data_IF_281730959764
#
_entry.id   IF_281730959764
#
_cell.length_a   1.000
_cell.length_b   1.000
_cell.length_c   1.000
_cell.angle_alpha   90.00
_cell.angle_beta   90.00
_cell.angle_gamma   90.00
#
_symmetry.space_group_name_H-M   'P 1'
#
loop_
_entity.id
_entity.type
_entity.pdbx_description
1 polymer ?
#
# COMPACT_ATOMS: atom_id res chain seq x y z
N UNK A 1 20.05 18.86 -3.29
CA UNK A 1 19.59 17.46 -2.64
C UNK A 1 20.66 17.32 -1.40
N UNK A 2 19.58 17.07 -0.49
CA UNK A 2 20.05 17.14 0.71
C UNK A 2 20.30 15.17 1.12
N UNK A 3 21.68 15.05 1.35
CA UNK A 3 22.00 13.51 1.56
C UNK A 3 21.72 12.78 2.60
N UNK A 4 20.70 11.64 2.53
CA UNK A 4 20.03 10.93 3.57
C UNK A 4 21.49 10.46 4.35
N UNK A 5 21.33 10.87 5.73
CA UNK A 5 22.29 10.07 6.63
C UNK A 5 21.93 8.45 6.70
N UNK A 6 23.49 7.53 6.94
CA UNK A 6 23.88 6.19 6.16
C UNK A 6 22.90 5.44 7.27
N UNK A 7 22.19 5.63 8.48
CA UNK A 7 21.33 4.99 9.30
C UNK A 7 20.04 5.33 8.58
N UNK A 8 19.61 6.35 7.90
CA UNK A 8 18.12 6.72 7.77
C UNK A 8 18.24 5.37 5.75
N UNK A 9 19.08 5.58 5.06
CA UNK A 9 19.11 4.79 3.91
C UNK A 9 19.62 3.33 4.54
N UNK A 10 19.63 2.33 5.35
CA UNK A 10 19.43 1.04 5.77
C UNK A 10 18.14 1.07 6.44
N UNK A 11 17.27 2.18 6.48
CA UNK A 11 15.86 1.44 7.09
C UNK A 11 14.86 1.37 5.69
N UNK A 12 15.82 2.32 4.19
CA UNK A 12 15.12 2.47 3.22
C UNK A 12 15.15 1.41 2.11
N UNK A 13 16.24 0.38 2.41
CA UNK A 13 17.06 -0.31 1.72
C UNK A 13 17.17 -1.72 2.34
N UNK A 14 16.13 -2.40 3.26
CA UNK A 14 15.69 -3.46 3.75
C UNK A 14 15.65 -4.67 2.61
N UNK A 15 16.43 -6.00 2.79
CA UNK A 15 16.01 -6.92 1.81
C UNK A 15 14.63 -7.43 1.88
N UNK A 16 14.32 -7.48 3.01
CA UNK A 16 12.93 -8.01 3.26
C UNK A 16 11.49 -7.02 2.86
N UNK A 17 12.14 -6.13 2.49
CA UNK A 17 10.94 -4.52 2.32
C UNK A 17 10.13 -4.54 0.96
N UNK A 18 10.60 -5.30 -0.32
CA UNK A 18 10.43 -5.32 -1.35
C UNK A 18 9.73 -6.83 -1.34
N UNK A 19 8.05 -6.93 -1.69
CA UNK A 19 7.31 -7.95 -1.54
C UNK A 19 7.99 -8.41 -3.00
N UNK A 20 7.62 -9.98 -3.04
CA UNK A 20 7.62 -10.46 -4.65
C UNK A 20 6.00 -10.70 -5.18
N UNK A 21 5.45 -9.71 -5.12
CA UNK A 21 3.98 -9.90 -6.00
C UNK A 21 4.01 -9.25 -7.15
N UNK A 22 3.59 -10.03 -8.16
CA UNK A 22 3.90 -9.89 -9.28
C UNK A 22 3.17 -8.77 -10.16
N UNK A 23 1.53 -8.69 -9.54
CA UNK A 23 0.45 -8.26 -10.21
C UNK A 23 0.17 -6.91 -9.47
N UNK A 24 1.06 -6.51 -8.31
CA UNK A 24 0.69 -5.45 -6.86
C UNK A 24 2.09 -4.59 -7.32
N UNK A 25 1.69 -3.56 -7.91
CA UNK A 25 2.85 -2.64 -7.89
C UNK A 25 3.27 -1.65 -6.53
N UNK A 26 4.49 -1.41 -6.25
CA UNK A 26 4.42 -0.98 -4.55
C UNK A 26 4.54 -1.46 -3.63
N UNK A 27 3.85 -3.20 -4.02
CA UNK A 27 4.32 -3.71 -2.44
C UNK A 27 5.32 -3.65 -1.72
N UNK A 28 5.40 -3.38 -0.29
CA UNK A 28 5.92 -3.24 0.77
C UNK A 28 5.56 -3.09 2.05
N UNK A 29 6.31 -3.88 2.78
CA UNK A 29 6.76 -4.58 4.27
C UNK A 29 6.87 -2.92 4.83
N UNK A 30 6.13 -2.72 5.29
CA UNK A 30 6.54 -1.13 6.46
C UNK A 30 7.26 -1.70 7.90
N UNK A 31 8.11 -2.61 8.27
CA UNK A 31 8.64 -3.21 9.37
C UNK A 31 10.12 -2.17 9.50
N UNK A 32 10.75 -2.05 10.60
CA UNK A 32 11.87 -1.63 10.63
C UNK A 32 12.26 -0.21 10.71
N UNK A 33 11.10 0.58 10.29
CA UNK A 33 11.09 2.23 10.44
C UNK A 33 11.04 2.65 11.69
N UNK A 34 11.73 3.53 12.62
CA UNK A 34 11.90 4.44 14.04
C UNK A 34 10.63 5.07 13.85
N UNK A 35 9.88 4.80 14.64
CA UNK A 35 9.05 5.48 15.66
C UNK A 35 9.49 6.66 16.11
N UNK A 36 8.66 7.43 16.52
CA UNK A 36 8.82 9.02 17.19
C UNK A 36 9.24 9.17 18.61
N UNK A 37 9.05 7.31 18.90
CA UNK A 37 9.38 7.30 20.67
C UNK A 37 10.52 6.13 20.84
N UNK A 38 11.22 6.34 19.65
CA UNK A 38 12.50 5.29 19.78
C UNK A 38 12.31 3.82 19.16
N UNK A 39 10.92 3.24 19.20
CA UNK A 39 10.65 1.60 19.38
C UNK A 39 11.10 1.75 17.05
N UNK A 40 10.60 0.68 16.87
CA UNK A 40 10.19 0.11 15.98
C UNK A 40 9.26 -0.68 14.88
N UNK A 41 8.64 -0.04 13.68
CA UNK A 41 7.69 -1.33 13.06
C UNK A 41 7.72 -2.69 12.87
N UNK A 42 7.27 -3.23 13.71
CA UNK A 42 7.39 -4.95 13.48
C UNK A 42 7.52 -5.26 11.98
N UNK A 43 8.17 -6.29 10.88
CA UNK A 43 7.85 -6.70 10.39
C UNK A 43 6.81 -7.60 10.27
N UNK A 44 5.78 -7.85 9.10
CA UNK A 44 4.63 -8.39 8.54
C UNK A 44 3.38 -7.81 9.37
N UNK A 45 3.75 -6.67 10.16
CA UNK A 45 2.11 -6.04 10.96
C UNK A 45 1.98 -4.68 9.85
N UNK A 46 2.65 -4.97 8.61
CA UNK A 46 1.45 -3.71 8.00
C UNK A 46 2.50 -4.26 6.21
N UNK A 47 1.62 -3.79 5.41
CA UNK A 47 1.75 -3.80 4.15
C UNK A 47 1.10 -2.40 2.86
N UNK A 48 2.26 -1.83 2.74
CA UNK A 48 1.87 -0.93 1.72
C UNK A 48 2.06 -1.23 0.22
N UNK A 49 0.39 -1.01 -0.31
CA UNK A 49 0.61 -1.52 -1.99
C UNK A 49 0.33 -0.22 -2.87
N UNK A 50 0.44 -0.30 -4.30
CA UNK A 50 -0.73 0.68 -5.11
C UNK A 50 -1.95 -0.04 -4.75
N UNK A 51 -3.09 0.51 -5.81
CA UNK A 51 -4.33 -0.21 -5.93
C UNK A 51 -4.04 -1.43 -6.13
N UNK A 52 -4.98 -2.47 -6.22
CA UNK A 52 -5.53 -3.77 -6.52
C UNK A 52 -6.58 -3.93 -7.40
N UNK A 53 -6.44 -3.29 -7.92
CA UNK A 53 -7.82 -3.64 -9.19
C UNK A 53 -7.52 -4.95 -10.27
N UNK A 54 -6.14 -5.19 -10.55
CA UNK A 54 -5.50 -6.29 -11.68
C UNK A 54 -5.20 -7.55 -10.53
N UNK A 55 -4.97 -7.29 -9.23
CA UNK A 55 -4.36 -8.59 -8.49
C UNK A 55 -4.74 -9.63 -8.86
N UNK A 56 -3.67 -10.88 -9.01
CA UNK A 56 -3.40 -12.37 -9.35
C UNK A 56 -4.24 -13.32 -8.42
N UNK A 57 -4.61 -13.94 -9.07
CA UNK A 57 -4.80 -15.46 -7.55
C UNK A 57 -3.85 -15.55 -6.99
N UNK A 58 -2.55 -15.85 -7.60
CA UNK A 58 -1.41 -15.47 -7.21
C UNK A 58 -0.98 -14.92 -6.19
N UNK A 59 -1.12 -14.26 -6.56
CA UNK A 59 -0.98 -12.63 -5.59
C UNK A 59 -1.28 -12.76 -4.23
N UNK A 60 -2.93 -12.98 -4.51
CA UNK A 60 -3.91 -13.06 -3.50
C UNK A 60 -3.73 -14.58 -2.29
N UNK A 61 -3.55 -15.26 -3.19
CA UNK A 61 -2.90 -16.51 -2.48
C UNK A 61 -2.11 -16.48 -1.32
N UNK A 62 -0.67 -15.77 -2.02
CA UNK A 62 0.65 -15.28 -1.22
C UNK A 62 0.53 -14.12 -0.43
N UNK A 63 -0.71 -13.09 -0.53
CA UNK A 63 -0.92 -12.69 0.64
C UNK A 63 -1.47 -12.88 1.73
N UNK A 64 -2.55 -13.86 1.74
CA UNK A 64 -2.90 -14.61 2.40
C UNK A 64 -2.11 -15.93 3.32
N UNK A 65 -0.88 -16.27 2.66
CA UNK A 65 -0.06 -17.09 2.86
C UNK A 65 0.78 -16.07 4.26
N UNK A 66 0.86 -15.16 3.66
CA UNK A 66 1.51 -13.90 5.12
C UNK A 66 1.01 -13.77 5.75
N UNK A 67 -0.52 -14.29 6.40
CA UNK A 67 -1.46 -14.13 7.13
C UNK A 67 -2.03 -12.91 7.18
N UNK A 68 -2.38 -11.70 6.08
CA UNK A 68 -3.18 -10.63 5.41
C UNK A 68 -4.81 -10.61 5.53
N UNK A 69 -4.84 -10.44 6.72
CA UNK A 69 -6.49 -10.53 7.29
C UNK A 69 -7.28 -9.40 7.25
N UNK A 70 -6.87 -8.19 7.18
CA UNK A 70 -7.39 -7.08 6.46
C UNK A 70 -6.74 -6.22 5.04
N UNK A 71 -7.39 -5.65 4.11
CA UNK A 71 -7.37 -4.49 3.24
C UNK A 71 -8.01 -2.79 3.90
N UNK A 72 -7.36 -1.96 4.05
CA UNK A 72 -7.81 -0.82 4.19
C UNK A 72 -7.31 0.32 2.80
N UNK A 73 -8.89 0.15 1.68
CA UNK A 73 -8.81 1.18 0.91
C UNK A 73 -8.79 2.65 1.08
N UNK A 74 -7.55 3.23 1.04
CA UNK A 74 -7.84 4.68 1.01
C UNK A 74 -8.17 5.67 -0.41
N UNK A 75 -8.65 5.15 -1.25
CA UNK A 75 -8.95 5.87 -2.73
C UNK A 75 -10.50 6.10 -2.46
N UNK A 76 -10.40 7.39 -3.12
CA UNK A 76 -11.60 8.31 -2.98
C UNK A 76 -13.09 7.26 -3.92
N UNK A 77 -13.96 7.51 -3.52
CA UNK A 77 -14.95 7.02 -4.45
C UNK A 77 -15.03 7.03 -5.66
N UNK A 78 -14.29 7.76 -6.32
CA UNK A 78 -14.64 7.99 -7.81
C UNK A 78 -13.43 6.71 -8.19
N UNK A 79 -12.23 6.89 -7.62
CA UNK A 79 -11.10 5.72 -7.81
C UNK A 79 -11.48 4.63 -7.75
N UNK A 80 -12.50 3.89 -6.76
CA UNK A 80 -12.70 2.83 -6.31
C UNK A 80 -14.36 2.38 -7.59
N UNK A 81 -14.53 3.68 -7.59
CA UNK A 81 -15.63 2.89 -9.31
C UNK A 81 -15.18 3.17 -10.26
N UNK A 82 -14.54 3.23 -10.50
CA UNK A 82 -13.43 3.29 -11.99
C UNK A 82 -12.53 2.21 -12.12
N UNK A 83 -11.90 1.78 -10.44
CA UNK A 83 -10.65 0.39 -10.44
C UNK A 83 -11.01 -0.06 -9.08
N UNK A 84 -12.60 -0.68 -9.31
CA UNK A 84 -12.70 -1.82 -8.17
C UNK A 84 -11.63 -2.62 -7.73
N UNK A 85 -10.97 -2.53 -6.01
CA UNK A 85 -10.56 -3.42 -5.60
C UNK A 85 -11.33 -4.94 -5.32
N UNK A 86 -10.44 -5.62 -6.06
CA UNK A 86 -11.28 -7.07 -6.18
C UNK A 86 -11.04 -7.88 -5.05
N UNK A 87 -10.53 -7.14 -3.88
CA UNK A 87 -10.71 -7.54 -2.19
C UNK A 87 -12.13 -7.38 -1.83
N UNK A 88 -12.64 -6.46 -2.23
CA UNK A 88 -14.02 -5.37 -1.92
C UNK A 88 -15.17 -6.35 -1.57
N UNK A 89 -15.20 -7.82 -2.43
CA UNK A 89 -16.57 -8.49 -2.54
C UNK A 89 -16.11 -10.21 -2.24
N UNK A 90 -15.10 -10.25 -1.48
CA UNK A 90 -14.75 -11.40 -0.77
C UNK A 90 -14.73 -11.32 0.62
N UNK A 91 -14.93 -12.70 1.23
CA UNK A 91 -15.39 -13.18 2.39
C UNK A 91 -14.19 -13.58 3.49
N UNK A 92 -13.12 -13.71 2.62
CA UNK A 92 -11.50 -14.02 2.95
C UNK A 92 -10.84 -13.46 3.97
N UNK A 93 -11.58 -12.08 3.95
CA UNK A 93 -10.59 -11.29 5.01
C UNK A 93 -11.67 -9.82 5.36
N UNK A 94 -10.94 -8.77 6.29
CA UNK A 94 -11.98 -7.91 6.57
C UNK A 94 -11.47 -6.61 5.69
N UNK A 95 -12.68 -6.11 4.75
CA UNK A 95 -12.23 -5.12 3.72
C UNK A 95 -12.55 -3.80 4.26
N UNK A 96 -11.84 -2.63 4.76
CA UNK A 96 -12.52 -1.57 4.98
C UNK A 96 -12.11 -0.28 4.45
N UNK A 97 -13.09 0.72 3.59
CA UNK A 97 -12.94 1.25 2.86
C UNK A 97 -12.73 2.68 4.14
N UNK A 98 -11.54 3.57 4.15
CA UNK A 98 -11.31 4.78 5.11
C UNK A 98 -11.12 5.55 3.98
N UNK A 99 -12.12 6.52 3.42
CA UNK A 99 -11.88 7.40 2.16
C UNK A 99 -11.49 8.40 3.13
N UNK A 100 -10.16 8.88 3.03
CA UNK A 100 -9.41 9.93 3.67
C UNK A 100 -9.92 11.63 3.09
N UNK A 101 -10.21 11.41 2.09
CA UNK A 101 -10.41 12.98 1.39
C UNK A 101 -12.09 13.18 1.38
N UNK A 102 -12.97 12.41 1.10
CA UNK A 102 -14.50 12.77 0.99
C UNK A 102 -14.67 13.35 -0.21
N UNK A 103 -15.37 13.96 -0.17
CA UNK A 103 -16.04 15.13 -2.31
C UNK A 103 -14.66 16.08 -2.00
N UNK A 104 -14.23 16.34 -1.36
CA UNK A 104 -12.68 17.16 -1.22
C UNK A 104 -12.09 17.65 -2.57
N UNK A 105 -11.87 16.59 -3.27
CA UNK A 105 -11.27 16.68 -4.23
C UNK A 105 -11.32 16.14 -5.62
N UNK A 106 -12.79 15.73 -5.56
CA UNK A 106 -13.86 15.22 -6.77
C UNK A 106 -14.01 16.61 -7.79
N UNK A 107 -13.33 17.33 -7.66
CA UNK A 107 -12.99 18.03 -9.23
C UNK A 107 -11.28 18.26 -9.01
N UNK A 108 -10.44 18.15 -8.24
CA UNK A 108 -9.19 18.40 -8.36
C UNK A 108 -8.79 17.51 -9.31
N UNK A 109 -8.14 17.74 -10.25
CA UNK A 109 -6.85 17.42 -11.19
C UNK A 109 -6.01 17.87 -10.89
N UNK A 110 -4.46 17.23 -11.29
CA UNK A 110 -3.22 17.57 -11.33
C UNK A 110 -3.20 17.96 -12.16
N UNK A 111 -2.62 19.69 -12.45
CA UNK A 111 -2.65 20.41 -13.56
C UNK A 111 -2.09 19.61 -14.46
N UNK A 112 -0.56 19.26 -14.00
CA UNK A 112 1.09 18.03 -14.18
C UNK A 112 0.37 16.93 -14.14
N UNK A 113 0.56 16.25 -15.71
CA UNK A 113 0.65 14.82 -15.74
C UNK A 113 1.65 14.36 -16.51
N UNK A 114 2.57 15.15 -16.22
CA UNK A 114 3.88 14.75 -16.86
C UNK A 114 4.44 13.90 -15.69
N UNK A 115 4.72 13.84 -14.31
CA UNK A 115 5.10 13.03 -13.02
C UNK A 115 5.23 11.53 -14.09
N UNK A 116 6.00 11.45 -14.18
CA UNK A 116 7.00 10.18 -14.42
C UNK A 116 6.20 9.11 -12.99
N UNK A 117 5.33 7.85 -13.32
CA UNK A 117 5.30 6.32 -12.78
C UNK A 117 5.73 6.38 -11.71
#
# INVERSE_FOLDING_TARGET
>A
MTSKTPEMTSQLDHPDRALPLSSIENARDLGGYRTADGRRTKFGAFIRTADMHQVSDADRFEMKERGVTMVIDLRMQRERDDKPNLFSHGDDLTFRVHDFWGDRFDTYRSPDRSAAP
#
